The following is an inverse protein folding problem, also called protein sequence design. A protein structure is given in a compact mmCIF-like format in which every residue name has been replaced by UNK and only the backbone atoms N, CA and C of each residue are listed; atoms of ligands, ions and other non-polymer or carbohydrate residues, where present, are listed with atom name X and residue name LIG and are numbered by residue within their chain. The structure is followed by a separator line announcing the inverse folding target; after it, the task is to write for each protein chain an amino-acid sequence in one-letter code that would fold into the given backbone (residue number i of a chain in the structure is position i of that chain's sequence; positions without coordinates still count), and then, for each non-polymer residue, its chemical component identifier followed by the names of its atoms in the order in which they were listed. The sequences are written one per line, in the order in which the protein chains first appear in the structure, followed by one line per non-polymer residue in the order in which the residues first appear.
data_IF_362267717948
#
_entry.id   IF_362267717948
#
_cell.length_a   1.000
_cell.length_b   1.000
_cell.length_c   1.000
_cell.angle_alpha   90.00
_cell.angle_beta   90.00
_cell.angle_gamma   90.00
#
_symmetry.space_group_name_H-M   'P 1'
#
loop_
_entity.id
_entity.type
_entity.pdbx_description
1 polymer ?
#
# COMPACT_ATOMS: atom_id res chain seq x y z
N UNK A 1 9.77 -2.50 -9.50
CA UNK A 1 7.71 -2.94 -9.54
C UNK A 1 7.84 -3.66 -7.79
N UNK A 2 7.75 -2.40 -6.74
CA UNK A 2 7.48 -3.00 -5.58
C UNK A 2 6.04 -3.31 -5.68
N UNK A 3 5.59 -4.74 -4.96
CA UNK A 3 4.10 -4.70 -5.41
C UNK A 3 3.83 -4.41 -3.84
N UNK A 4 2.65 -3.79 -3.75
CA UNK A 4 2.25 -2.99 -2.62
C UNK A 4 1.86 -4.38 -1.59
N UNK A 5 2.51 -5.15 -1.70
CA UNK A 5 1.85 -6.07 -1.19
C UNK A 5 1.88 -6.55 0.69
N UNK A 6 2.19 -5.72 1.06
CA UNK A 6 2.79 -6.15 2.56
C UNK A 6 2.75 -4.45 2.91
N UNK A 7 1.29 -4.74 4.03
CA UNK A 7 0.84 -3.54 4.82
C UNK A 7 -0.25 -4.00 5.57
N UNK A 8 -0.22 -3.02 6.48
CA UNK A 8 -0.95 -2.68 7.70
C UNK A 8 -0.51 -3.67 8.98
N UNK A 9 -0.11 -2.82 10.17
CA UNK A 9 -0.46 -2.88 11.44
C UNK A 9 0.30 -4.84 11.76
N UNK A 10 1.24 -5.00 12.44
CA UNK A 10 1.48 -6.30 12.54
C UNK A 10 0.83 -7.84 12.91
N UNK A 11 -0.64 -7.51 13.33
CA UNK A 11 -1.21 -8.00 13.93
C UNK A 11 -2.37 -8.77 12.18
N UNK A 12 -2.30 -7.87 11.20
CA UNK A 12 -3.30 -7.96 10.07
C UNK A 12 -2.41 -8.51 8.86
N UNK A 13 -0.93 -7.75 8.54
CA UNK A 13 -0.40 -8.50 7.66
C UNK A 13 0.39 -10.02 8.98
N UNK A 14 0.74 -10.22 9.60
CA UNK A 14 0.75 -10.97 10.47
C UNK A 14 -0.10 -12.16 10.84
N UNK A 15 -1.59 -11.87 10.80
CA UNK A 15 -2.67 -12.68 11.05
C UNK A 15 -2.70 -13.65 9.49
N UNK A 16 -2.80 -12.47 8.36
CA UNK A 16 -2.76 -13.01 7.31
C UNK A 16 -1.55 -14.14 6.76
N UNK A 17 -0.74 -13.93 6.74
CA UNK A 17 0.81 -15.21 6.99
C UNK A 17 0.19 -15.97 7.50
N UNK A 18 -0.06 -15.71 8.90
CA UNK A 18 -0.50 -17.25 9.85
C UNK A 18 -1.79 -17.95 9.23
N UNK A 19 -2.50 -16.87 8.60
CA UNK A 19 -3.52 -17.92 8.35
C UNK A 19 -3.21 -18.36 7.25
N UNK A 20 -2.08 -18.05 6.04
CA UNK A 20 -1.62 -19.00 4.71
C UNK A 20 -1.06 -20.33 5.26
N UNK A 21 -0.27 -19.85 6.54
CA UNK A 21 0.67 -21.06 7.19
C UNK A 21 0.00 -21.81 7.54
N UNK A 22 -1.03 -22.06 8.03
CA UNK A 22 -1.91 -22.95 8.98
C UNK A 22 -2.80 -23.58 7.50
N UNK A 23 -3.66 -22.92 6.52
CA UNK A 23 -4.59 -22.78 5.55
C UNK A 23 -3.54 -23.93 4.53
N UNK A 24 -2.65 -23.39 3.90
CA UNK A 24 -1.70 -23.73 2.76
C UNK A 24 -0.72 -24.70 3.16
N UNK A 25 -0.38 -24.42 4.51
CA UNK A 25 0.89 -25.75 5.25
C UNK A 25 2.12 -24.92 4.82
N UNK A 26 2.10 -23.53 4.68
CA UNK A 26 3.54 -22.87 3.71
C UNK A 26 4.21 -22.13 4.96
N UNK A 27 4.42 -22.97 5.98
CA UNK A 27 5.56 -22.29 7.17
C UNK A 27 7.00 -21.98 6.74
N UNK A 28 7.36 -22.26 5.57
CA UNK A 28 8.58 -21.78 5.91
C UNK A 28 8.79 -20.72 4.81
N UNK A 29 7.40 -20.90 3.87
CA UNK A 29 7.45 -19.64 3.20
C UNK A 29 6.85 -18.39 3.92
N UNK A 30 6.48 -18.72 4.96
CA UNK A 30 5.98 -17.52 6.03
C UNK A 30 7.59 -17.15 6.99
N UNK A 31 8.40 -18.11 7.12
CA UNK A 31 9.57 -17.82 7.73
C UNK A 31 10.49 -17.10 7.39
N UNK A 32 10.93 -17.51 5.80
CA UNK A 32 11.58 -16.95 4.97
C UNK A 32 10.90 -15.19 4.84
N UNK A 33 9.58 -14.92 4.57
CA UNK A 33 9.63 -13.90 4.31
C UNK A 33 9.63 -13.21 5.67
N UNK A 34 9.29 -13.80 6.99
CA UNK A 34 9.48 -12.43 8.37
C UNK A 34 11.46 -12.10 7.97
N UNK A 35 12.25 -12.75 7.23
CA UNK A 35 13.98 -12.45 7.46
C UNK A 35 14.39 -12.74 6.40
N UNK A 36 13.30 -12.08 4.79
CA UNK A 36 13.49 -11.59 4.00
C UNK A 36 14.34 -10.01 3.98
N UNK A 37 15.47 -9.37 3.87
CA UNK A 37 15.67 -8.31 3.43
C UNK A 37 15.20 -7.41 2.87
N UNK A 38 14.16 -7.69 1.27
CA UNK A 38 13.40 -6.96 1.46
C UNK A 38 12.31 -6.90 1.90
N UNK A 39 11.61 -7.13 3.01
CA UNK A 39 10.43 -7.28 3.76
C UNK A 39 10.83 -5.93 4.47
N UNK A 40 9.95 -4.71 5.00
CA UNK A 40 10.14 -3.45 5.55
C UNK A 40 9.14 -3.45 6.40
N UNK A 41 8.95 -3.86 7.88
CA UNK A 41 8.08 -3.29 8.68
C UNK A 41 7.78 -1.75 8.83
N UNK A 42 6.99 -1.67 9.22
CA UNK A 42 6.65 0.37 9.21
C UNK A 42 6.26 0.68 10.29
N UNK A 43 7.21 1.37 10.90
CA UNK A 43 7.02 1.13 12.47
C UNK A 43 5.11 2.20 12.74
N UNK A 44 4.69 1.80 13.95
CA UNK A 44 3.11 1.80 14.58
C UNK A 44 3.55 3.96 14.81
N UNK A 45 4.16 4.21 15.09
CA UNK A 45 4.27 5.99 15.05
C UNK A 45 4.29 6.56 13.46
N UNK A 46 5.05 5.62 12.36
CA UNK A 46 4.81 6.18 11.11
C UNK A 46 3.82 6.21 10.49
N UNK A 47 3.04 5.08 11.11
CA UNK A 47 1.19 4.79 10.55
C UNK A 47 0.64 5.78 11.36
N UNK A 48 0.96 6.10 12.79
CA UNK A 48 0.01 7.08 13.19
C UNK A 48 0.32 8.40 12.72
N UNK A 49 1.47 8.66 12.34
CA UNK A 49 1.82 10.23 11.60
C UNK A 49 1.04 10.05 10.03
N UNK A 50 1.05 8.99 9.71
CA UNK A 50 0.02 9.15 8.18
C UNK A 50 -0.68 9.26 8.26
N UNK A 51 -1.81 8.34 9.12
CA UNK A 51 -3.20 8.45 9.24
C UNK A 51 -3.55 10.00 9.91
N UNK A 52 -2.92 10.20 10.74
CA UNK A 52 -3.15 11.88 10.66
C UNK A 52 -3.23 13.09 9.64
N UNK A 53 -1.68 12.78 9.08
CA UNK A 53 -1.37 13.59 8.08
C UNK A 53 -2.36 13.43 6.74
N UNK A 54 -3.49 12.12 6.39
CA UNK A 54 -4.37 11.92 5.42
C UNK A 54 -5.96 12.29 5.97
N UNK A 55 -6.02 12.58 7.75
CA UNK A 55 -6.85 12.53 8.15
C UNK A 55 -8.08 11.15 8.19
N UNK A 56 -7.45 10.84 8.80
CA UNK A 56 -8.17 9.55 8.63
C UNK A 56 -9.07 9.14 10.09
N UNK A 57 -10.19 9.13 10.56
CA UNK A 57 -10.46 8.58 11.70
C UNK A 57 -11.10 7.56 12.43
N UNK A 58 -10.75 7.12 13.28
CA UNK A 58 -11.62 5.81 13.94
C UNK A 58 -10.49 4.50 13.76
N UNK A 59 -11.45 3.37 13.64
CA UNK A 59 -10.64 2.08 12.94
C UNK A 59 -9.75 2.58 11.22
N UNK A 60 -10.15 3.13 10.57
CA UNK A 60 -9.74 3.67 9.69
C UNK A 60 -7.93 3.38 9.49
N UNK A 61 -7.66 2.91 8.31
CA UNK A 61 -5.96 2.40 8.43
C UNK A 61 -5.71 3.14 7.09
N UNK A 62 -4.47 3.58 6.62
CA UNK A 62 -3.65 3.79 5.39
C UNK A 62 -3.93 2.42 4.30
N UNK A 63 -4.25 2.65 2.96
CA UNK A 63 -4.10 1.62 2.07
C UNK A 63 -2.62 1.25 1.58
N UNK A 64 -2.25 -0.15 1.67
CA UNK A 64 -1.17 -0.45 0.73
C UNK A 64 0.05 0.71 0.43
N UNK A 65 -0.61 0.83 -0.61
CA UNK A 65 -0.11 2.03 -1.24
C UNK A 65 0.56 3.43 -0.78
N UNK A 66 -0.37 3.41 0.32
CA UNK A 66 0.28 4.72 1.29
C UNK A 66 0.99 4.59 2.23
N UNK A 67 1.52 3.72 2.73
CA UNK A 67 2.53 3.76 3.76
C UNK A 67 3.68 3.25 2.80
N UNK A 68 3.38 2.62 1.40
CA UNK A 68 5.00 2.64 0.48
C UNK A 68 4.81 4.34 -0.10
N UNK A 69 3.88 4.90 -0.38
CA UNK A 69 4.64 6.22 -0.93
C UNK A 69 5.36 6.94 0.61
N UNK A 70 4.88 6.78 1.66
CA UNK A 70 5.40 7.40 2.89
C UNK A 70 6.57 7.00 3.50
N UNK A 71 6.94 5.52 3.35
CA UNK A 71 7.93 5.28 3.56
C UNK A 71 9.39 5.52 2.03
N UNK A 72 8.51 5.57 1.09
CA UNK A 72 10.19 6.30 0.15
C UNK A 72 10.42 8.24 0.25
N UNK A 73 9.12 8.44 0.69
CA UNK A 73 9.39 10.09 1.24
C UNK A 73 10.57 10.30 2.37
N UNK A 74 10.19 9.55 3.38
CA UNK A 74 11.27 9.39 4.29
C UNK A 74 12.63 8.14 4.40
N UNK A 75 12.31 7.65 3.40
CA UNK A 75 14.15 6.82 2.99
C UNK A 75 15.05 7.59 2.14
N UNK A 76 16.28 7.46 3.56
CA UNK A 76 17.62 8.24 3.15
C UNK A 76 17.92 7.79 2.12
N UNK A 77 18.22 9.16 1.04
CA UNK A 77 18.94 9.08 -0.24
C UNK A 77 17.89 9.12 -1.44
N UNK A 78 16.42 8.38 -0.97
CA UNK A 78 15.45 8.97 -2.29
C UNK A 78 15.29 10.23 -2.86
N UNK A 79 15.18 9.94 -3.93
CA UNK A 79 15.19 11.46 -5.17
C UNK A 79 14.01 12.01 -5.46
N UNK A 80 13.51 13.13 -5.13
CA UNK A 80 11.87 14.02 -5.39
C UNK A 80 11.99 13.83 -7.04
N UNK A 81 11.24 13.48 -7.03
CA UNK A 81 9.68 13.49 -6.79
C UNK A 81 9.78 12.03 -7.05
N UNK A 82 9.12 11.05 -6.14
CA UNK A 82 8.60 9.66 -5.86
C UNK A 82 7.94 9.74 -7.20
N UNK A 83 7.69 8.81 -8.06
CA UNK A 83 6.98 8.34 -9.21
C UNK A 83 6.19 7.14 -8.77
N UNK A 84 4.92 6.91 -9.06
CA UNK A 84 3.77 6.25 -8.40
C UNK A 84 3.08 5.71 -10.14
N UNK A 85 2.66 4.47 -9.96
CA UNK A 85 1.93 3.77 -10.68
C UNK A 85 0.80 3.08 -10.11
N UNK A 86 -0.34 2.99 -10.81
CA UNK A 86 -0.99 2.02 -10.78
C UNK A 86 -2.50 2.44 -9.45
N UNK A 87 -2.20 3.91 -9.05
CA UNK A 87 -3.13 4.33 -8.32
C UNK A 87 -4.16 5.15 -8.31
N UNK A 88 -5.53 4.28 -8.37
CA UNK A 88 -6.83 4.46 -8.76
C UNK A 88 -7.83 5.21 -7.40
N UNK A 89 -7.12 4.98 -6.46
CA UNK A 89 -7.96 5.11 -5.13
C UNK A 89 -9.38 4.40 -5.45
N UNK A 90 -9.38 3.22 -5.90
CA UNK A 90 -10.35 2.16 -5.96
C UNK A 90 -11.53 2.84 -6.79
N UNK A 91 -11.52 4.20 -7.53
CA UNK A 91 -12.37 4.90 -8.36
C UNK A 91 -12.53 3.62 -9.40
N UNK A 92 -11.91 2.78 -10.19
CA UNK A 92 -12.39 1.58 -11.04
C UNK A 92 -13.38 0.66 -10.71
N UNK A 93 -13.88 -0.09 -11.91
CA UNK A 93 -14.76 -0.97 -12.10
C UNK A 93 -14.59 -2.08 -11.03
N UNK A 94 -12.96 -2.21 -10.87
CA UNK A 94 -12.10 -3.75 -10.50
C UNK A 94 -11.06 -3.12 -9.50
N UNK A 95 -11.27 -3.43 -7.93
CA UNK A 95 -9.95 -3.44 -6.86
C UNK A 95 -8.79 -3.64 -7.64
N UNK A 96 -8.15 -4.44 -8.43
CA UNK A 96 -6.74 -4.99 -8.77
C UNK A 96 -6.88 -5.20 -10.30
N UNK A 97 -5.85 -4.85 -11.06
CA UNK A 97 -5.57 -4.33 -12.82
C UNK A 97 -5.90 -6.37 -13.31
N UNK A 98 -5.16 -7.28 -11.86
CA UNK A 98 -5.38 -8.92 -12.39
C UNK A 98 -6.96 -9.44 -11.95
N UNK A 99 -7.70 -8.80 -11.76
CA UNK A 99 -8.94 -9.16 -10.50
C UNK A 99 -9.63 -10.29 -11.59
N UNK A 100 -9.56 -10.57 -13.18
CA UNK A 100 -9.85 -11.39 -13.75
C UNK A 100 -9.65 -12.84 -13.02
N UNK A 101 -8.13 -13.07 -12.43
CA UNK A 101 -7.37 -14.20 -12.36
C UNK A 101 -7.70 -14.08 -10.59
N UNK A 102 -8.31 -13.66 -10.04
CA UNK A 102 -8.50 -13.52 -8.11
C UNK A 102 -9.86 -14.43 -8.39
N UNK A 103 -9.90 -15.79 -6.88
CA UNK A 103 -10.49 -16.56 -7.00
C UNK A 103 -11.97 -15.43 -6.24
N UNK A 104 -12.77 -16.21 -6.20
CA UNK A 104 -13.94 -15.04 -5.48
C UNK A 104 -14.03 -14.85 -4.06
N UNK A 105 -13.52 -15.32 -3.29
CA UNK A 105 -13.44 -15.47 -1.66
C UNK A 105 -12.46 -14.18 -1.72
N UNK A 106 -11.00 -13.33 -2.39
CA UNK A 106 -10.40 -12.77 -2.36
C UNK A 106 -11.29 -11.79 -3.15
N UNK A 107 -11.98 -11.65 -4.22
CA UNK A 107 -12.91 -10.14 -4.46
C UNK A 107 -13.85 -9.89 -3.32
N UNK A 108 -14.53 -10.84 -2.36
CA UNK A 108 -15.58 -10.49 -1.22
C UNK A 108 -14.51 -9.35 -0.40
N UNK A 109 -13.44 -10.53 -0.01
CA UNK A 109 -12.49 -9.94 1.03
C UNK A 109 -12.42 -8.56 0.50
N UNK A 110 -11.32 -8.49 -0.38
CA UNK A 110 -10.71 -7.33 -1.14
C UNK A 110 -11.73 -6.07 -0.82
N UNK A 111 -13.40 -6.12 -1.14
CA UNK A 111 -14.27 -5.32 -1.21
C UNK A 111 -14.79 -4.45 0.35
N UNK A 112 -14.37 -5.55 1.42
CA UNK A 112 -14.93 -5.80 2.78
C UNK A 112 -13.38 -4.92 2.90
N UNK A 113 -12.32 -4.70 2.92
CA UNK A 113 -11.07 -4.47 3.02
C UNK A 113 -11.23 -3.36 2.38
N UNK A 114 -11.52 -2.35 1.54
CA UNK A 114 -11.65 -1.23 1.31
C UNK A 114 -12.86 -0.27 2.18
N UNK A 115 -13.63 -0.90 2.21
CA UNK A 115 -14.29 -0.04 3.73
C UNK A 115 -13.09 0.09 4.91
N UNK A 116 -12.48 -0.65 5.14
CA UNK A 116 -11.58 -0.21 6.11
C UNK A 116 -10.54 0.99 5.93
N UNK A 117 -10.16 1.63 4.40
CA UNK A 117 -10.10 2.58 4.21
C UNK A 117 -10.39 4.15 4.20
N UNK A 118 -10.13 5.13 3.27
CA UNK A 118 -10.98 6.21 2.45
C UNK A 118 -9.89 6.48 1.70
N UNK A 119 -10.28 6.38 0.59
CA UNK A 119 -9.34 6.39 -1.01
C UNK A 119 -9.68 7.65 -1.17
N UNK A 120 -11.00 8.67 -0.65
CA UNK A 120 -11.23 9.70 -1.15
C UNK A 120 -10.32 10.81 -0.64
N UNK A 121 -9.91 10.52 0.84
CA UNK A 121 -9.20 11.29 2.16
C UNK A 121 -7.69 10.82 1.44
N UNK A 122 -7.24 9.55 0.86
CA UNK A 122 -6.04 9.40 0.67
C UNK A 122 -5.50 10.08 -1.17
N UNK A 123 -6.90 10.36 -1.76
CA UNK A 123 -6.39 10.80 -2.96
C UNK A 123 -6.13 12.32 -2.66
N UNK A 124 -7.03 13.12 -1.88
CA UNK A 124 -6.67 14.46 -1.85
C UNK A 124 -5.13 14.49 -0.97
N UNK A 125 -4.85 13.43 0.06
CA UNK A 125 -3.68 13.54 0.49
C UNK A 125 -2.37 13.17 -0.70
N UNK A 126 -2.54 12.68 -1.53
CA UNK A 126 -1.63 12.41 -2.70
C UNK A 126 -1.83 13.51 -3.92
N UNK A 127 -2.51 13.71 -4.27
CA UNK A 127 -2.72 15.15 -4.59
C UNK A 127 -1.85 16.43 -3.97
N UNK A 128 -2.04 16.60 -2.83
CA UNK A 128 -1.29 17.80 -2.33
C UNK A 128 0.27 17.37 -2.55
N UNK A 129 1.04 15.74 -2.06
CA UNK A 129 1.94 15.74 -2.54
C UNK A 129 2.75 15.81 -3.73
N UNK A 130 1.95 15.73 -4.77
CA UNK A 130 2.06 16.11 -6.31
C UNK A 130 2.14 17.78 -6.54
N UNK A 131 1.17 18.07 -5.37
CA UNK A 131 1.45 19.96 -6.02
C UNK A 131 2.56 20.30 -5.32
N UNK A 132 3.19 19.66 -3.90
CA UNK A 132 4.21 19.89 -3.25
C UNK A 132 5.72 19.25 -4.07
N UNK A 133 5.42 18.81 -5.09
CA UNK A 133 6.90 18.29 -5.81
C UNK A 133 7.21 17.14 -5.56
N UNK A 134 6.47 16.59 -4.60
CA UNK A 134 7.48 15.52 -3.70
C UNK A 134 7.08 13.80 -4.25
N UNK A 135 6.07 14.24 -4.95
CA UNK A 135 5.29 12.91 -5.67
C UNK A 135 4.71 13.01 -6.95
N UNK A 136 5.04 12.31 -8.30
CA UNK A 136 4.54 12.23 -9.63
C UNK A 136 3.99 11.05 -10.08
N UNK A 137 2.59 10.87 -10.63
CA UNK A 137 2.38 9.81 -11.51
C UNK A 137 3.04 9.58 -12.84
N UNK A 138 3.31 8.33 -13.13
CA UNK A 138 4.39 7.92 -13.89
C UNK A 138 3.57 8.09 -15.68
N UNK A 139 2.75 8.39 -15.63
CA UNK A 139 1.89 8.80 -16.70
C UNK A 139 2.68 10.61 -17.01
N UNK A 140 2.48 11.11 -16.21
CA UNK A 140 2.76 12.62 -16.21
C UNK A 140 4.70 12.62 -15.95
N UNK A 141 5.52 11.48 -15.46
CA UNK A 141 6.80 11.79 -15.94
C UNK A 141 7.35 11.80 -17.20
N UNK A 142 8.09 12.74 -17.20
CA UNK A 142 8.65 13.17 -18.77
C UNK A 142 9.18 12.10 -18.77
N UNK A 143 8.95 11.61 -20.09
CA UNK A 143 9.89 11.06 -20.84
C UNK A 143 10.81 11.60 -21.48
N UNK A 144 12.11 11.72 -20.99
CA UNK A 144 13.00 11.67 -21.42
C UNK A 144 13.55 11.55 -22.85
N UNK A 145 12.93 11.44 -24.29
CA UNK A 145 13.33 11.81 -25.38
C UNK A 145 14.54 12.72 -25.40
N UNK A 146 15.37 12.25 -24.69
CA UNK A 146 17.12 13.16 -25.58
C UNK A 146 17.06 12.41 -26.68
#
# INVERSE_FOLDING_TARGET
IMLSLVEDNFAVAGSYLIFRAIADYEWDLVWNFFHDPQVTWTPGENIARLKKAIGLKGAKHPTSGMLAIDYFLNKPGVKLPVVIHGFDFFTGPTIHYYNAHEPLYERINNHFGVQMHSPHLEKIYVHKLIDEGKVIFLKDFPSGKK
#
